data_IF_157455341712
#
_entry.id   IF_157455341712
#
_cell.length_a   1.000
_cell.length_b   1.000
_cell.length_c   1.000
_cell.angle_alpha   90.00
_cell.angle_beta   90.00
_cell.angle_gamma   90.00
#
_symmetry.space_group_name_H-M   'P 1'
#
loop_
_entity.id
_entity.type
_entity.pdbx_description
1 polymer ?
#
# COMPACT_ATOMS: atom_id res chain seq x y z
N UNK A 1 10.37 -0.77 6.38
CA UNK A 1 10.32 -2.63 6.97
C UNK A 1 10.54 -1.79 8.59
N UNK A 2 10.61 -0.89 9.72
CA UNK A 2 10.70 -1.00 10.98
C UNK A 2 9.19 -1.73 11.59
N UNK A 3 8.25 -1.49 11.39
CA UNK A 3 7.22 -1.91 11.59
C UNK A 3 7.35 -3.89 11.65
N UNK A 4 7.99 -4.22 10.77
CA UNK A 4 8.11 -6.28 10.74
C UNK A 4 9.02 -6.40 11.84
N UNK A 5 10.20 -5.98 11.93
CA UNK A 5 10.76 -5.99 12.74
C UNK A 5 10.70 -5.50 14.51
N UNK A 6 9.57 -4.68 14.86
CA UNK A 6 9.26 -3.93 16.02
C UNK A 6 7.88 -5.46 16.72
N UNK A 7 7.42 -6.50 15.55
CA UNK A 7 6.34 -7.36 15.91
C UNK A 7 7.30 -8.70 15.93
N UNK A 8 7.99 -8.78 14.95
CA UNK A 8 8.99 -10.17 14.34
C UNK A 8 9.98 -9.97 14.89
N UNK A 9 10.95 -9.30 15.62
CA UNK A 9 12.03 -9.22 15.18
C UNK A 9 12.46 -10.13 16.93
N UNK A 10 11.63 -10.91 17.64
CA UNK A 10 12.32 -11.82 18.54
C UNK A 10 11.71 -12.98 18.09
N UNK A 11 11.38 -12.90 17.22
CA UNK A 11 10.58 -14.36 16.69
C UNK A 11 11.56 -15.12 15.83
N UNK A 12 11.79 -16.47 15.59
CA UNK A 12 12.76 -17.48 14.34
C UNK A 12 11.58 -17.81 13.55
N UNK A 13 11.76 -17.55 12.04
CA UNK A 13 10.64 -17.84 11.13
C UNK A 13 10.02 -19.02 11.03
N UNK A 14 10.40 -20.18 11.81
CA UNK A 14 9.73 -21.96 11.62
C UNK A 14 8.74 -21.58 13.13
N UNK A 15 8.71 -20.65 14.03
CA UNK A 15 7.87 -20.12 15.14
C UNK A 15 6.71 -19.54 14.27
N UNK A 16 7.21 -18.41 13.40
CA UNK A 16 5.62 -17.73 12.51
C UNK A 16 4.63 -18.90 12.15
N UNK A 17 3.39 -18.80 13.07
CA UNK A 17 2.24 -19.25 13.20
C UNK A 17 1.36 -18.32 11.99
N UNK A 18 0.12 -19.03 11.85
CA UNK A 18 -1.04 -17.89 11.15
C UNK A 18 -1.77 -17.25 12.05
N UNK A 19 -1.97 -17.93 13.33
CA UNK A 19 -2.29 -16.78 14.53
C UNK A 19 -1.50 -15.26 14.56
N UNK A 20 -0.38 -15.74 14.59
CA UNK A 20 0.68 -14.59 14.32
C UNK A 20 0.28 -13.24 13.30
N UNK A 21 0.56 -13.63 11.99
CA UNK A 21 -0.15 -13.00 11.29
C UNK A 21 -1.32 -12.26 11.14
N UNK A 22 -2.57 -13.11 11.76
CA UNK A 22 -3.73 -12.31 11.72
C UNK A 22 -3.54 -11.43 13.29
N UNK A 23 -2.82 -11.64 14.23
CA UNK A 23 -2.21 -10.80 15.41
C UNK A 23 -1.91 -9.55 14.85
N UNK A 24 -1.08 -9.49 13.91
CA UNK A 24 0.36 -8.40 13.30
C UNK A 24 -1.23 -7.86 13.09
N UNK A 25 -2.01 -8.36 11.77
CA UNK A 25 -2.84 -7.57 11.07
C UNK A 25 -3.85 -6.77 11.72
N UNK A 26 -4.53 -7.06 13.12
CA UNK A 26 -5.40 -6.49 13.44
C UNK A 26 -4.92 -5.82 14.76
N UNK A 27 -3.45 -5.94 15.42
CA UNK A 27 -2.67 -4.53 15.57
C UNK A 27 -2.06 -3.37 14.83
N UNK A 28 -2.08 -3.87 13.72
CA UNK A 28 -1.77 -2.63 12.66
C UNK A 28 -3.03 -2.00 12.44
N UNK A 29 -4.04 -2.70 12.09
CA UNK A 29 -5.07 -1.66 11.64
C UNK A 29 -5.72 -1.01 13.19
N UNK A 30 -5.80 -1.29 14.55
CA UNK A 30 -5.65 -0.66 15.60
C UNK A 30 -4.86 0.31 16.27
N UNK A 31 -3.19 0.08 15.40
CA UNK A 31 -2.31 1.26 15.74
C UNK A 31 -2.28 2.51 14.68
N UNK A 32 -3.07 3.88 15.52
CA UNK A 32 -3.04 4.77 14.65
C UNK A 32 -1.30 5.56 14.06
N UNK A 33 -1.85 5.91 12.96
CA UNK A 33 -0.47 6.71 12.19
C UNK A 33 -0.09 8.10 13.32
N UNK A 34 1.34 8.79 13.44
CA UNK A 34 1.82 9.51 14.15
C UNK A 34 0.69 11.11 14.02
N UNK A 35 0.48 10.85 12.85
CA UNK A 35 -1.03 11.99 12.97
C UNK A 35 -2.31 11.42 13.81
N UNK A 36 -2.35 10.80 14.21
CA UNK A 36 -3.80 10.40 15.18
C UNK A 36 -4.40 9.61 14.01
N UNK A 37 -4.48 9.50 12.54
CA UNK A 37 -5.65 9.19 11.97
C UNK A 37 -5.65 7.57 11.54
N UNK A 38 -6.23 7.21 11.35
CA UNK A 38 -6.58 5.41 11.46
C UNK A 38 -5.82 5.04 9.85
N UNK A 39 -5.30 3.75 10.26
CA UNK A 39 -4.66 3.21 8.92
C UNK A 39 -5.46 2.64 8.37
N UNK A 40 -5.07 3.01 7.07
CA UNK A 40 -5.97 3.23 5.65
C UNK A 40 -5.53 1.23 5.72
N UNK A 41 -6.84 0.59 4.79
CA UNK A 41 -6.64 -1.01 4.72
C UNK A 41 -5.61 -0.91 3.99
N UNK A 42 -5.32 -0.17 2.88
CA UNK A 42 -4.49 -0.02 1.81
C UNK A 42 -2.83 -0.16 2.31
N UNK A 43 -2.86 0.34 3.72
CA UNK A 43 -1.02 0.32 4.33
C UNK A 43 -1.43 -0.77 4.88
N UNK A 44 -2.15 -1.30 5.56
CA UNK A 44 -1.73 -2.66 6.07
C UNK A 44 -1.89 -3.69 5.16
N UNK A 45 -2.51 -3.87 4.36
CA UNK A 45 -2.01 -4.76 2.95
C UNK A 45 -0.91 -4.62 2.22
N UNK A 46 -0.70 -3.75 2.39
CA UNK A 46 0.84 -3.40 1.51
C UNK A 46 1.89 -3.81 2.63
N UNK A 47 1.61 -3.84 3.68
CA UNK A 47 2.62 -4.73 4.94
C UNK A 47 2.69 -6.36 4.91
N UNK A 48 1.26 -6.73 4.66
CA UNK A 48 1.19 -7.99 4.66
C UNK A 48 1.37 -8.87 3.09
N UNK A 49 1.38 -8.27 2.45
CA UNK A 49 2.21 -8.60 0.84
C UNK A 49 3.23 -8.62 1.20
N UNK A 50 4.52 -7.56 1.87
CA UNK A 50 6.09 -7.84 2.18
C UNK A 50 6.23 -9.00 2.88
N UNK A 51 5.14 -9.46 3.88
CA UNK A 51 5.51 -10.58 4.48
C UNK A 51 5.01 -11.71 3.77
N UNK A 52 4.38 -11.88 2.88
CA UNK A 52 3.71 -12.67 2.26
C UNK A 52 4.88 -13.16 1.38
N UNK A 53 5.40 -12.28 0.84
CA UNK A 53 6.42 -12.30 -0.33
C UNK A 53 7.73 -12.63 0.73
N UNK A 54 8.15 -12.38 1.79
CA UNK A 54 9.76 -13.15 2.14
C UNK A 54 9.22 -14.55 3.06
N UNK A 55 8.20 -14.85 3.82
CA UNK A 55 7.63 -16.16 3.98
C UNK A 55 7.49 -16.60 2.83
N UNK A 56 7.49 -16.41 1.12
CA UNK A 56 7.34 -17.43 -0.02
C UNK A 56 8.88 -17.57 -0.23
N UNK A 57 9.65 -16.33 -0.24
CA UNK A 57 11.03 -16.60 -0.45
C UNK A 57 11.72 -17.42 0.76
N UNK A 58 11.49 -17.34 1.84
CA UNK A 58 12.07 -17.87 2.48
C UNK A 58 12.01 -19.42 2.43
N UNK A 59 10.87 -20.27 1.69
CA UNK A 59 10.52 -21.38 1.38
C UNK A 59 11.12 -21.83 0.02
N UNK A 60 11.64 -20.43 -1.29
CA UNK A 60 12.24 -20.98 -2.13
C UNK A 60 13.88 -21.34 -1.53
N UNK A 61 14.45 -20.69 -0.59
CA UNK A 61 15.90 -20.45 0.40
C UNK A 61 16.03 -21.70 0.82
N UNK A 62 14.44 -22.45 0.67
CA UNK A 62 14.71 -24.11 2.27
C UNK A 62 14.58 -24.08 3.62
N UNK A 63 14.42 -22.54 4.18
CA UNK A 63 14.57 -22.25 5.39
C UNK A 63 13.49 -22.45 5.96
N UNK A 64 12.11 -22.78 5.23
CA UNK A 64 10.64 -23.49 5.66
C UNK A 64 10.02 -24.42 4.50
N UNK A 65 9.76 -24.78 5.41
CA UNK A 65 8.63 -26.35 3.86
C UNK A 65 7.90 -25.76 3.68
N UNK A 66 6.81 -25.10 4.33
CA UNK A 66 5.48 -24.58 4.20
C UNK A 66 5.13 -23.07 4.70
N UNK A 67 4.69 -22.42 3.70
CA UNK A 67 4.41 -20.74 4.42
C UNK A 67 3.19 -20.80 5.03
N UNK A 68 2.47 -20.03 6.37
CA UNK A 68 1.87 -20.12 7.47
C UNK A 68 0.89 -19.39 6.32
N UNK A 69 1.01 -18.91 5.17
CA UNK A 69 -0.09 -17.94 4.19
C UNK A 69 -1.05 -19.14 3.95
N UNK A 70 -0.55 -20.56 3.44
CA UNK A 70 -1.28 -21.21 2.99
C UNK A 70 -2.44 -22.03 3.27
N UNK A 71 -2.21 -21.98 4.71
CA UNK A 71 -3.45 -22.95 6.26
C UNK A 71 -4.63 -21.86 6.31
N UNK A 72 -4.85 -21.26 5.66
CA UNK A 72 -5.99 -19.76 6.52
C UNK A 72 -6.42 -19.03 4.84
N UNK A 73 -7.32 -18.22 5.68
CA UNK A 73 -8.36 -17.55 4.61
C UNK A 73 -7.40 -15.78 4.27
N UNK A 74 -7.85 -15.71 3.20
CA UNK A 74 -7.09 -14.21 2.85
C UNK A 74 -6.76 -13.09 3.84
N UNK A 75 -5.97 -12.95 4.64
CA UNK A 75 -5.31 -11.95 5.85
C UNK A 75 -5.49 -10.31 4.96
N UNK A 76 -6.37 -10.58 3.85
CA UNK A 76 -6.17 -9.04 3.28
C UNK A 76 -7.19 -8.55 2.96
N UNK A 77 -7.53 -7.02 3.74
CA UNK A 77 -8.79 -6.60 3.33
C UNK A 77 -9.11 -6.06 1.85
N UNK A 78 -10.34 -5.85 1.82
CA UNK A 78 -10.77 -5.23 0.53
C UNK A 78 -10.74 -3.93 0.60
N UNK A 79 -9.76 -3.60 -0.52
CA UNK A 79 -9.33 -2.35 -0.72
C UNK A 79 -10.40 -1.45 -1.46
N UNK A 80 -11.25 -0.31 -0.93
CA UNK A 80 -12.53 0.03 -1.67
C UNK A 80 -11.21 1.20 -2.34
N UNK A 81 -10.67 0.96 -3.73
CA UNK A 81 -9.54 1.09 -4.72
C UNK A 81 -10.84 2.48 -5.78
N UNK A 82 -11.23 3.12 -5.26
CA UNK A 82 -12.07 4.00 -5.79
C UNK A 82 -11.14 4.52 -6.53
N UNK A 83 -10.32 4.57 -7.49
CA UNK A 83 -9.48 5.42 -8.48
C UNK A 83 -9.82 6.77 -8.58
N UNK A 84 -9.20 7.69 -8.52
CA UNK A 84 -9.21 9.53 -8.69
C UNK A 84 -10.27 9.26 -9.71
N UNK A 85 -11.17 10.60 -9.20
CA UNK A 85 -12.22 11.11 -10.20
C UNK A 85 -11.31 11.75 -11.11
N UNK A 86 -11.48 11.93 -12.74
CA UNK A 86 -10.83 12.58 -13.47
C UNK A 86 -11.47 14.09 -13.46
N UNK A 87 -10.87 14.66 -14.22
CA UNK A 87 -11.77 16.13 -14.62
C UNK A 87 -12.26 15.82 -15.84
N UNK A 88 -13.73 16.81 -15.48
CA UNK A 88 -14.32 16.45 -17.15
C UNK A 88 -13.76 17.62 -18.25
N UNK A 89 -14.20 18.11 -18.87
CA UNK A 89 -14.02 19.28 -20.12
C UNK A 89 -14.22 20.32 -19.79
N UNK A 90 -15.33 20.47 -18.68
CA UNK A 90 -15.36 21.81 -17.64
C UNK A 90 -14.76 22.42 -16.74
N UNK A 91 -14.38 21.15 -15.76
CA UNK A 91 -13.30 21.32 -15.23
C UNK A 91 -12.06 21.59 -15.32
N UNK A 92 -11.49 21.25 -16.93
CA UNK A 92 -10.42 21.42 -17.48
C UNK A 92 -10.34 22.78 -18.10
N UNK A 93 -11.08 23.20 -18.64
CA UNK A 93 -11.74 25.22 -19.32
C UNK A 93 -11.55 25.62 -17.82
N UNK A 94 -12.03 25.41 -17.12
CA UNK A 94 -12.46 26.38 -15.41
C UNK A 94 -10.95 26.60 -14.65
N UNK A 95 -10.01 25.36 -15.07
CA UNK A 95 -8.22 24.97 -14.69
C UNK A 95 -7.96 25.97 -15.51
N UNK A 96 -7.79 25.68 -16.65
CA UNK A 96 -6.76 26.66 -17.73
C UNK A 96 -7.17 28.11 -17.32
N UNK A 97 -8.12 28.66 -17.36
CA UNK A 97 -8.89 29.72 -17.27
C UNK A 97 -8.74 30.96 -15.97
N UNK A 98 -8.24 29.66 -15.01
CA UNK A 98 -7.75 29.84 -13.68
C UNK A 98 -5.93 30.50 -13.30
N UNK A 99 -5.56 29.87 -14.59
CA UNK A 99 -4.17 29.32 -14.52
C UNK A 99 -3.17 31.15 -14.82
N UNK A 100 -2.01 31.63 -14.34
CA UNK A 100 -1.28 32.35 -14.86
C UNK A 100 -0.84 32.48 -15.62
N UNK A 101 -0.47 32.99 -16.64
CA UNK A 101 0.33 33.08 -18.18
C UNK A 101 1.42 31.72 -18.26
N UNK A 102 2.43 31.72 -16.82
CA UNK A 102 3.47 30.94 -16.88
C UNK A 102 3.41 29.58 -16.40
N UNK A 103 2.05 29.28 -15.99
CA UNK A 103 1.53 27.69 -15.57
C UNK A 103 0.36 27.21 -16.52
N UNK A 104 -0.19 28.07 -17.71
CA UNK A 104 -1.06 27.13 -18.38
C UNK A 104 -0.05 26.54 -19.57
N UNK A 105 0.80 26.94 -19.93
CA UNK A 105 1.28 25.61 -20.56
C UNK A 105 2.09 24.54 -20.18
N UNK A 106 2.05 24.98 -19.02
CA UNK A 106 2.43 23.20 -18.20
C UNK A 106 1.58 22.64 -17.49
N UNK A 107 0.30 23.16 -17.64
CA UNK A 107 -1.00 22.43 -17.24
C UNK A 107 -1.57 21.65 -18.36
N UNK A 108 -1.57 22.59 -19.56
CA UNK A 108 -2.23 22.07 -20.71
C UNK A 108 -1.16 21.10 -21.24
N UNK A 109 0.19 20.98 -21.32
CA UNK A 109 1.18 19.90 -21.36
C UNK A 109 0.55 18.49 -20.28
N UNK A 110 0.10 18.78 -19.22
CA UNK A 110 0.09 17.79 -18.29
C UNK A 110 -0.94 17.36 -18.54
N UNK A 111 -2.09 17.77 -19.19
CA UNK A 111 -3.69 17.12 -19.51
C UNK A 111 -3.49 16.39 -20.64
N UNK A 112 -2.54 16.39 -21.37
CA UNK A 112 -2.06 15.64 -22.54
C UNK A 112 -2.12 14.30 -21.96
N UNK A 113 -2.22 13.33 -22.68
CA UNK A 113 -2.56 11.87 -22.14
C UNK A 113 -1.07 11.38 -22.50
N UNK A 114 0.01 11.06 -21.17
CA UNK A 114 1.06 10.67 -21.63
C UNK A 114 1.97 11.39 -20.51
N UNK A 115 2.29 12.36 -19.57
CA UNK A 115 2.47 12.82 -18.59
C UNK A 115 2.61 12.13 -17.53
N UNK A 116 3.83 11.66 -16.57
CA UNK A 116 4.12 11.65 -15.68
C UNK A 116 4.46 12.41 -14.94
N UNK A 117 3.23 12.66 -13.29
CA UNK A 117 3.96 13.66 -12.41
C UNK A 117 5.30 13.79 -12.08
N UNK A 118 6.26 12.89 -12.64
CA UNK A 118 7.97 12.91 -12.11
C UNK A 118 8.92 12.97 -13.89
N UNK A 119 7.86 13.14 -15.04
CA UNK A 119 8.66 13.21 -16.30
C UNK A 119 8.16 14.82 -16.30
N UNK A 120 7.66 15.72 -15.82
CA UNK A 120 7.62 17.14 -16.67
C UNK A 120 8.33 17.85 -15.62
#
# INVERSE_FOLDING_TARGET
MKCLLEFFGGKRLRDITYKDLETYRNQRKATPLANGKPRTDATVNRGMTVLKHMLNKSVEWGLLEVPPFRKGARLTFRENNQRHRYLTEEEIERLLSACSPHLKPIVELALHPGMKRGTA
#
